data_IF_516748343260
#
_entry.id   IF_516748343260
#
_cell.length_a   1.000
_cell.length_b   1.000
_cell.length_c   1.000
_cell.angle_alpha   90.00
_cell.angle_beta   90.00
_cell.angle_gamma   90.00
#
_symmetry.space_group_name_H-M   'P 1'
#
loop_
_entity.id
_entity.type
_entity.pdbx_description
1 polymer ?
#
# COMPACT_ATOMS: atom_id res chain seq x y z
N UNK A 1 17.82 32.91 19.44
CA UNK A 1 17.33 31.51 20.67
C UNK A 1 16.78 30.14 19.92
N UNK A 2 17.33 29.28 19.54
CA UNK A 2 16.53 28.21 18.83
C UNK A 2 15.70 27.07 20.37
N UNK A 3 14.57 27.21 19.66
CA UNK A 3 13.68 25.90 20.26
C UNK A 3 12.82 24.81 19.34
N UNK A 4 13.30 23.75 19.70
CA UNK A 4 12.98 22.54 19.49
C UNK A 4 11.56 22.33 19.56
N UNK A 5 10.88 21.90 18.27
CA UNK A 5 9.87 21.08 18.58
C UNK A 5 9.26 19.81 19.13
N UNK A 6 8.15 19.76 20.24
CA UNK A 6 7.74 18.74 20.26
C UNK A 6 6.23 18.07 20.53
N UNK A 7 5.75 19.58 20.27
CA UNK A 7 4.18 19.48 20.81
C UNK A 7 3.36 19.17 19.33
N UNK A 8 3.68 19.14 18.06
CA UNK A 8 2.72 18.29 16.80
C UNK A 8 2.66 17.05 16.77
N UNK A 9 3.46 16.07 17.80
CA UNK A 9 3.29 14.64 18.16
C UNK A 9 2.16 14.66 19.02
N UNK A 10 1.99 15.27 19.86
CA UNK A 10 1.03 15.16 20.96
C UNK A 10 -0.30 15.79 20.33
N UNK A 11 -0.55 16.49 19.37
CA UNK A 11 -1.95 17.20 18.74
C UNK A 11 -2.72 16.08 17.65
N UNK A 12 -1.46 15.43 16.77
CA UNK A 12 -2.16 13.97 16.23
C UNK A 12 -1.84 13.04 16.78
N UNK A 13 -2.02 12.25 17.95
CA UNK A 13 -2.75 11.57 19.36
C UNK A 13 -3.95 11.54 19.71
N UNK A 14 -4.81 12.94 19.27
CA UNK A 14 -5.50 12.74 19.82
C UNK A 14 -6.69 12.77 18.94
N UNK A 15 -7.12 12.06 17.61
CA UNK A 15 -7.53 11.65 16.70
C UNK A 15 -8.16 10.26 17.20
N UNK A 16 -8.86 9.54 18.03
CA UNK A 16 -9.94 8.77 18.19
C UNK A 16 -9.66 7.67 17.16
N UNK A 17 -8.91 6.48 17.53
CA UNK A 17 -9.03 5.20 17.80
C UNK A 17 -10.28 4.42 17.54
N UNK A 18 -11.45 4.81 17.15
CA UNK A 18 -12.95 4.10 17.69
C UNK A 18 -13.07 3.14 16.43
N UNK A 19 -12.60 1.61 17.10
CA UNK A 19 -13.66 0.45 16.52
C UNK A 19 -13.97 -0.11 15.35
N UNK A 20 -12.42 0.33 14.10
CA UNK A 20 -12.79 -0.82 13.48
C UNK A 20 -11.47 -1.70 13.31
N UNK A 21 -11.47 -2.62 12.60
CA UNK A 21 -9.82 -3.50 12.42
C UNK A 21 -8.66 -2.28 11.88
N UNK A 22 -7.73 -2.50 12.58
CA UNK A 22 -7.09 -1.24 13.01
C UNK A 22 -7.20 -0.38 11.39
N UNK A 23 -7.05 0.92 11.86
CA UNK A 23 -7.85 2.38 10.41
C UNK A 23 -6.98 2.22 9.66
N UNK A 24 -6.14 1.83 9.28
CA UNK A 24 -4.89 1.34 8.42
C UNK A 24 -4.87 0.63 6.74
N UNK A 25 -6.19 -0.39 7.99
CA UNK A 25 -6.26 -1.53 7.06
C UNK A 25 -7.44 -1.50 5.62
N UNK A 26 -8.41 -0.45 6.41
CA UNK A 26 -9.51 -0.06 5.82
C UNK A 26 -9.34 0.83 4.68
N UNK A 27 -8.41 1.94 5.01
CA UNK A 27 -8.02 2.76 4.35
C UNK A 27 -7.00 2.06 2.70
N UNK A 28 -6.04 1.60 3.47
CA UNK A 28 -5.19 0.96 2.20
C UNK A 28 -5.97 0.05 1.48
N UNK A 29 -7.09 -0.74 1.98
CA UNK A 29 -8.23 -0.96 1.05
C UNK A 29 -9.20 -0.78 0.19
N UNK A 30 -9.71 0.36 0.41
CA UNK A 30 -10.71 1.61 0.02
C UNK A 30 -9.76 2.27 -1.07
N UNK A 31 -8.06 2.60 -1.10
CA UNK A 31 -7.50 2.99 -1.75
C UNK A 31 -7.24 1.90 -3.05
N UNK A 32 -6.93 0.69 -2.73
CA UNK A 32 -6.61 -0.14 -3.45
C UNK A 32 -7.93 -0.56 -4.38
N UNK A 33 -8.93 -0.78 -3.77
CA UNK A 33 -9.90 -1.08 -4.73
C UNK A 33 -10.15 0.21 -5.30
N UNK A 34 -10.22 1.21 -4.87
CA UNK A 34 -10.22 2.70 -5.68
C UNK A 34 -9.45 2.49 -7.56
N UNK A 35 -8.30 2.46 -7.11
CA UNK A 35 -7.30 2.45 -7.76
C UNK A 35 -7.12 1.04 -9.30
N UNK A 36 -7.62 0.27 -8.70
CA UNK A 36 -8.54 -0.61 -9.34
C UNK A 36 -9.48 -0.75 -10.55
N UNK A 37 -10.54 0.47 -9.54
CA UNK A 37 -11.35 0.15 -10.37
C UNK A 37 -11.39 1.16 -11.73
N UNK A 38 -10.96 2.61 -11.39
CA UNK A 38 -10.17 3.83 -11.69
C UNK A 38 -9.54 2.86 -12.64
N UNK A 39 -8.76 1.39 -13.22
CA UNK A 39 -8.03 1.12 -14.56
C UNK A 39 -8.99 -0.01 -14.81
N UNK A 40 -10.47 0.03 -14.44
CA UNK A 40 -11.19 -1.55 -14.91
C UNK A 40 -10.96 -2.78 -14.55
N UNK A 41 -9.55 -3.09 -13.64
CA UNK A 41 -8.35 -3.75 -13.12
C UNK A 41 -9.63 -5.05 -12.68
N UNK A 42 -10.10 -5.76 -12.70
CA UNK A 42 -10.59 -7.12 -11.96
C UNK A 42 -9.93 -7.99 -11.37
N UNK A 43 -9.77 -8.17 -10.38
CA UNK A 43 -9.25 -8.90 -9.33
C UNK A 43 -9.97 -9.75 -8.26
N UNK A 44 -9.67 -10.65 -8.91
CA UNK A 44 -10.99 -11.70 -7.47
C UNK A 44 -10.62 -11.29 -5.80
N UNK A 45 -11.57 -12.00 -5.21
CA UNK A 45 -11.70 -11.67 -3.79
C UNK A 45 -10.43 -12.12 -3.55
N UNK A 46 -10.22 -13.36 -3.44
CA UNK A 46 -8.97 -13.95 -2.78
C UNK A 46 -7.67 -13.48 -3.03
N UNK A 47 -7.12 -13.26 -4.07
CA UNK A 47 -6.51 -12.35 -4.86
C UNK A 47 -6.15 -10.58 -4.08
N UNK A 48 -7.16 -10.08 -3.77
CA UNK A 48 -7.52 -8.89 -3.29
C UNK A 48 -6.97 -9.14 -1.97
N UNK A 49 -7.73 -10.10 -0.91
CA UNK A 49 -6.78 -10.28 0.93
C UNK A 49 -5.52 -10.80 0.70
N UNK A 50 -5.00 -11.54 -0.64
CA UNK A 50 -3.45 -11.82 -0.44
C UNK A 50 -3.00 -10.47 -0.40
N UNK A 51 -3.14 -9.71 -1.55
CA UNK A 51 -2.55 -8.20 -1.49
C UNK A 51 -2.46 -7.82 -0.29
N UNK A 52 -3.62 -7.21 0.09
CA UNK A 52 -4.06 -6.44 1.15
C UNK A 52 -2.96 -6.98 2.22
N UNK A 53 -2.75 -8.48 2.53
CA UNK A 53 -1.52 -8.95 3.80
C UNK A 53 -0.73 -8.90 3.23
N UNK A 54 0.17 -8.85 2.07
CA UNK A 54 1.63 -8.80 1.91
C UNK A 54 2.18 -7.36 1.57
N UNK A 55 1.18 -6.65 1.09
CA UNK A 55 1.62 -5.11 0.20
C UNK A 55 1.86 -4.54 1.57
N UNK A 56 3.26 -3.65 1.98
CA UNK A 56 3.66 -2.83 3.06
C UNK A 56 2.54 -1.50 2.96
N UNK A 57 2.39 -1.39 4.60
CA UNK A 57 1.45 -0.33 4.85
C UNK A 57 1.74 1.06 4.72
N UNK A 58 2.00 1.48 3.23
CA UNK A 58 2.31 2.78 2.68
C UNK A 58 1.05 3.27 1.38
N UNK A 59 0.76 4.02 1.33
CA UNK A 59 -0.10 4.51 -0.01
C UNK A 59 0.83 4.48 -1.13
N UNK A 60 2.08 4.86 -1.21
CA UNK A 60 2.77 4.47 -2.23
C UNK A 60 2.87 3.09 -2.97
N UNK A 61 3.38 2.05 -1.37
CA UNK A 61 3.09 0.90 -2.09
C UNK A 61 1.78 0.35 -3.27
N UNK A 62 0.79 0.91 -2.27
CA UNK A 62 -0.56 0.69 -3.11
C UNK A 62 -0.24 1.01 -4.27
N UNK A 63 -0.12 2.66 -4.61
CA UNK A 63 0.04 3.00 -6.09
C UNK A 63 1.13 2.01 -6.78
N UNK A 64 2.27 1.64 -6.79
CA UNK A 64 3.36 0.94 -7.25
C UNK A 64 3.00 -0.04 -7.83
N UNK A 65 2.15 -0.70 -6.86
CA UNK A 65 1.75 -1.88 -6.89
C UNK A 65 0.71 -2.13 -7.85
N UNK A 66 -0.52 -1.44 -7.89
CA UNK A 66 -1.34 -1.36 -8.64
C UNK A 66 -1.15 -0.83 -10.20
N UNK A 67 0.44 -0.15 -10.53
CA UNK A 67 0.91 0.29 -11.59
C UNK A 67 1.41 -1.16 -12.46
N UNK A 68 1.95 -1.56 -11.71
CA UNK A 68 3.02 -2.92 -12.06
C UNK A 68 1.24 -3.77 -12.13
N UNK A 69 0.74 -4.03 -11.50
CA UNK A 69 0.02 -5.23 -11.70
C UNK A 69 -0.97 -4.50 -13.19
N UNK A 70 -1.49 -3.17 -13.39
CA UNK A 70 -1.72 -2.93 -14.82
C UNK A 70 -1.27 -2.87 -16.25
N UNK A 71 0.23 -2.86 -15.70
CA UNK A 71 0.84 -3.36 -16.91
C UNK A 71 0.83 -4.46 -17.30
N UNK A 72 0.97 -5.43 -16.17
CA UNK A 72 0.57 -7.28 -16.65
C UNK A 72 -0.34 -7.53 -16.88
N UNK A 73 -1.56 -6.62 -16.30
CA UNK A 73 -2.73 -6.91 -17.16
C UNK A 73 -2.77 -6.75 -18.29
N UNK A 74 -2.43 -5.54 -19.02
CA UNK A 74 -2.41 -5.07 -20.62
C UNK A 74 -1.57 -6.43 -20.94
N UNK A 75 -0.93 -6.96 -20.96
CA UNK A 75 -0.01 -7.84 -21.48
C UNK A 75 -0.75 -9.67 -21.82
N UNK A 76 -1.49 -9.30 -20.79
CA UNK A 76 -2.18 -10.88 -20.30
C UNK A 76 -3.49 -10.96 -20.77
N UNK A 77 -4.17 -9.37 -21.50
CA UNK A 77 -5.69 -9.62 -21.81
C UNK A 77 -6.53 -9.09 -20.79
N UNK A 78 -5.95 -8.21 -19.68
CA UNK A 78 -7.36 -7.60 -18.44
C UNK A 78 -7.58 -8.84 -17.53
N UNK A 79 -6.97 -9.44 -16.73
CA UNK A 79 -6.90 -10.60 -16.23
C UNK A 79 -5.70 -10.63 -15.22
N UNK A 80 -6.24 -10.26 -13.98
CA UNK A 80 -5.09 -10.43 -12.66
C UNK A 80 -5.26 -11.63 -11.92
N UNK A 81 -4.40 -12.64 -12.36
CA UNK A 81 -4.09 -13.66 -11.90
C UNK A 81 -3.01 -13.91 -9.87
N UNK A 82 -2.89 -14.65 -9.10
CA UNK A 82 -2.00 -14.55 -8.27
C UNK A 82 -1.46 -14.77 -8.82
N UNK A 83 -0.30 -15.50 -9.75
CA UNK A 83 0.86 -15.40 -9.94
C UNK A 83 1.48 -14.45 -10.62
N UNK A 84 0.68 -13.59 -11.08
CA UNK A 84 1.36 -12.40 -11.78
C UNK A 84 1.38 -11.28 -10.53
N UNK A 85 0.39 -11.76 -9.55
CA UNK A 85 0.30 -10.32 -8.13
C UNK A 85 1.57 -10.76 -7.26
N UNK A 86 2.42 -12.43 -7.20
CA UNK A 86 2.92 -12.70 -6.43
C UNK A 86 4.08 -12.40 -7.46
N UNK A 87 4.91 -12.16 -8.64
CA UNK A 87 5.22 -11.97 -9.39
C UNK A 87 5.71 -10.00 -8.90
N UNK A 88 4.59 -9.30 -9.23
CA UNK A 88 4.81 -8.00 -8.94
C UNK A 88 5.37 -7.65 -7.67
N UNK A 89 5.11 -8.36 -6.82
CA UNK A 89 5.65 -8.18 -5.48
C UNK A 89 6.83 -8.30 -5.03
N UNK A 90 7.09 -9.76 -5.18
CA UNK A 90 8.54 -10.17 -5.73
C UNK A 90 9.14 -9.20 -6.03
N UNK A 91 8.99 -8.22 -7.13
CA UNK A 91 9.80 -7.60 -8.16
C UNK A 91 10.14 -6.50 -7.88
N UNK A 92 8.61 -5.95 -6.09
CA UNK A 92 9.12 -4.80 -5.57
C UNK A 92 10.09 -4.97 -4.23
N UNK A 93 10.19 -5.67 -3.89
CA UNK A 93 11.08 -6.46 -2.89
C UNK A 93 12.39 -6.19 -3.33
N UNK A 94 12.42 -6.49 -4.42
CA UNK A 94 14.12 -6.18 -5.42
C UNK A 94 14.38 -5.06 -5.71
N UNK A 95 13.39 -4.38 -5.77
CA UNK A 95 13.53 -2.83 -6.54
C UNK A 95 13.80 -1.61 -5.07
N UNK A 96 13.03 -2.54 -3.90
CA UNK A 96 13.07 -1.76 -3.14
C UNK A 96 13.93 -1.65 -1.95
N UNK A 97 15.30 -1.00 -1.57
CA UNK A 97 16.26 -1.85 -0.25
C UNK A 97 15.40 -1.70 1.05
N UNK A 98 16.22 -2.89 1.90
CA UNK A 98 15.20 -2.85 3.13
C UNK A 98 14.97 -1.29 3.83
N UNK A 99 14.20 -0.93 3.61
CA UNK A 99 13.96 0.49 4.48
C UNK A 99 14.52 -0.07 6.14
N UNK A 100 15.86 0.41 6.46
CA UNK A 100 16.25 0.32 7.73
C UNK A 100 15.65 1.14 8.71
N UNK A 101 15.30 0.88 9.96
CA UNK A 101 14.85 2.22 10.95
C UNK A 101 16.05 3.44 10.52
N UNK A 102 15.36 4.65 11.00
CA UNK A 102 16.38 5.75 11.35
C UNK A 102 17.16 6.42 10.21
N UNK A 103 16.29 7.49 9.49
CA UNK A 103 17.05 8.15 8.69
C UNK A 103 16.69 9.62 8.73
N UNK A 104 16.34 10.19 9.64
CA UNK A 104 16.22 11.56 10.18
C UNK A 104 16.90 12.18 11.22
N UNK A 105 18.32 12.05 11.38
CA UNK A 105 18.86 13.48 11.66
C UNK A 105 20.30 13.32 11.89
N UNK A 106 21.63 13.96 11.87
CA UNK A 106 21.15 15.23 12.62
C UNK A 106 20.75 16.44 11.91
#
# INVERSE_FOLDING_TARGET
WPVVLPDLQSRLRATVAVGLGRPDESLLRALLMRHLAERQIVVAQPVMEWLLRRLPRSPDSVREAVMRLDRAGLEAGGRITRAMAQDVLDSMAETMPPSGPDAISP
#
